data_IF_301889189582
#
_entry.id   IF_301889189582
#
_cell.length_a   1.000
_cell.length_b   1.000
_cell.length_c   1.000
_cell.angle_alpha   90.00
_cell.angle_beta   90.00
_cell.angle_gamma   90.00
#
_symmetry.space_group_name_H-M   'P 1'
#
loop_
_entity.id
_entity.type
_entity.pdbx_description
1 polymer ?
#
# COMPACT_ATOMS: atom_id res chain seq x y z
N UNK A 1 -13.99 -14.49 56.99
CA UNK A 1 -14.03 -15.06 56.39
C UNK A 1 -14.89 -16.27 55.08
N UNK A 2 -14.75 -16.64 54.54
CA UNK A 2 -15.88 -17.27 53.01
C UNK A 2 -15.54 -17.96 52.36
N UNK A 3 -14.61 -19.36 52.01
CA UNK A 3 -14.55 -19.59 50.58
C UNK A 3 -15.67 -20.31 49.82
N UNK A 4 -16.24 -19.67 48.79
CA UNK A 4 -16.93 -20.75 48.60
C UNK A 4 -16.32 -20.81 47.41
N UNK A 5 -16.32 -22.76 46.56
CA UNK A 5 -15.19 -22.87 46.14
C UNK A 5 -16.31 -23.78 44.48
N UNK A 6 -15.50 -23.42 43.37
CA UNK A 6 -16.30 -24.13 42.54
C UNK A 6 -17.75 -24.73 41.45
N UNK A 7 -17.86 -24.39 40.39
CA UNK A 7 -17.04 -25.19 39.27
C UNK A 7 -16.42 -25.22 38.33
N UNK A 8 -15.67 -26.07 37.60
CA UNK A 8 -14.83 -25.45 36.45
C UNK A 8 -15.93 -25.81 35.49
N UNK A 9 -16.33 -25.01 34.19
CA UNK A 9 -16.72 -25.58 32.77
C UNK A 9 -15.75 -25.39 31.68
N UNK A 10 -15.65 -26.49 31.07
CA UNK A 10 -14.88 -26.42 29.79
C UNK A 10 -15.33 -28.31 29.38
N UNK A 11 -15.50 -28.30 28.36
CA UNK A 11 -15.78 -27.65 26.64
C UNK A 11 -16.63 -27.93 26.27
N UNK A 12 -16.90 -27.01 25.11
CA UNK A 12 -17.82 -27.98 23.88
C UNK A 12 -16.86 -27.60 22.76
N UNK A 13 -16.21 -28.49 22.37
CA UNK A 13 -16.24 -28.24 20.81
C UNK A 13 -17.00 -28.73 19.78
N UNK A 14 -17.57 -28.52 18.55
CA UNK A 14 -18.31 -28.77 18.07
C UNK A 14 -18.29 -28.70 16.50
N UNK A 15 -17.07 -29.76 15.76
CA UNK A 15 -17.37 -30.10 14.61
C UNK A 15 -18.54 -30.37 13.82
N UNK A 16 -18.73 -29.24 12.65
CA UNK A 16 -19.15 -29.33 11.52
C UNK A 16 -18.40 -29.67 10.00
N UNK A 17 -18.12 -30.71 9.75
CA UNK A 17 -18.98 -31.37 8.97
C UNK A 17 -19.39 -30.86 7.28
N UNK A 18 -18.41 -31.65 6.41
CA UNK A 18 -17.80 -31.01 5.23
C UNK A 18 -18.71 -31.47 4.31
N UNK A 19 -19.55 -30.75 3.17
CA UNK A 19 -19.84 -31.50 1.83
C UNK A 19 -19.76 -30.25 0.81
N UNK A 20 -18.93 -30.71 -0.45
CA UNK A 20 -18.77 -31.81 -1.44
C UNK A 20 -19.59 -30.93 -2.71
N UNK A 21 -18.46 -31.02 -3.94
CA UNK A 21 -18.89 -31.11 -5.32
C UNK A 21 -19.12 -29.09 -5.36
N UNK A 22 -18.87 -28.54 -6.63
CA UNK A 22 -18.06 -28.86 -8.02
C UNK A 22 -18.14 -28.16 -8.45
N UNK A 23 -17.56 -28.14 -10.22
CA UNK A 23 -16.70 -29.26 -11.10
C UNK A 23 -15.09 -28.16 -11.38
N UNK A 24 -14.27 -29.15 -12.95
CA UNK A 24 -13.37 -28.50 -13.55
C UNK A 24 -14.26 -27.87 -14.91
N UNK A 25 -13.94 -26.75 -15.38
CA UNK A 25 -13.70 -26.60 -16.76
C UNK A 25 -12.20 -26.26 -16.78
N UNK A 26 -12.26 -26.59 -18.18
CA UNK A 26 -10.21 -26.46 -18.38
C UNK A 26 -10.64 -26.09 -20.26
N UNK A 27 -9.26 -25.38 -20.60
CA UNK A 27 -8.95 -24.60 -21.65
C UNK A 27 -9.69 -23.79 -22.46
N UNK A 28 -8.26 -22.99 -23.12
CA UNK A 28 -9.49 -21.62 -23.91
C UNK A 28 -7.99 -21.40 -24.73
N UNK A 29 -6.73 -21.44 -25.08
CA UNK A 29 -5.32 -21.06 -25.99
C UNK A 29 -5.61 -20.87 -27.11
N UNK A 30 -5.52 -19.22 -27.85
CA UNK A 30 -5.56 -19.38 -29.07
C UNK A 30 -4.37 -17.88 -29.18
N UNK A 31 -3.09 -18.35 -29.89
CA UNK A 31 -2.27 -17.94 -30.11
C UNK A 31 -2.20 -17.48 -31.79
N UNK A 32 -2.39 -16.55 -32.14
CA UNK A 32 -2.55 -15.71 -33.47
C UNK A 32 -0.55 -15.71 -33.82
N UNK A 33 -0.23 -16.56 -34.57
CA UNK A 33 1.39 -16.82 -35.67
C UNK A 33 0.78 -16.09 -36.83
N UNK A 34 1.36 -15.21 -36.82
CA UNK A 34 1.31 -14.55 -38.56
C UNK A 34 2.43 -14.25 -39.70
N UNK A 35 2.80 -14.86 -40.07
CA UNK A 35 4.60 -15.02 -40.93
C UNK A 35 4.11 -13.89 -41.94
N UNK A 36 5.80 -13.58 -42.83
CA UNK A 36 6.02 -12.54 -43.45
C UNK A 36 5.54 -12.88 -45.02
N UNK A 37 5.83 -11.50 -45.52
CA UNK A 37 5.65 -11.31 -46.64
C UNK A 37 6.28 -10.17 -47.41
N UNK A 38 7.53 -10.79 -48.74
CA UNK A 38 8.30 -9.82 -49.05
C UNK A 38 8.25 -9.33 -50.05
N UNK A 39 8.43 -7.76 -50.34
CA UNK A 39 8.54 -7.02 -52.08
C UNK A 39 8.35 -5.37 -51.84
N UNK A 40 9.70 -5.37 -52.31
CA UNK A 40 10.78 -4.68 -52.54
C UNK A 40 9.99 -3.16 -53.41
N UNK A 41 10.67 -1.73 -53.04
CA UNK A 41 11.72 -1.01 -53.60
C UNK A 41 11.90 0.26 -53.05
N UNK A 42 12.86 0.77 -53.35
CA UNK A 42 13.64 2.38 -53.00
C UNK A 42 14.00 2.98 -54.33
N UNK A 43 13.51 3.76 -54.68
CA UNK A 43 14.06 5.50 -54.02
C UNK A 43 13.98 6.71 -53.72
N UNK A 44 14.46 7.83 -53.59
CA UNK A 44 15.55 8.18 -53.19
C UNK A 44 15.75 9.68 -52.25
N UNK A 45 17.29 9.86 -51.35
CA UNK A 45 17.21 10.57 -50.52
C UNK A 45 16.10 11.62 -50.18
N UNK A 46 15.62 12.09 -49.64
CA UNK A 46 16.20 13.80 -48.88
C UNK A 46 16.99 13.65 -46.89
N UNK A 47 17.38 13.71 -46.64
CA UNK A 47 18.11 14.23 -45.45
C UNK A 47 16.95 14.98 -44.73
N UNK A 48 16.85 14.46 -43.15
CA UNK A 48 16.21 15.34 -42.42
C UNK A 48 17.61 15.68 -41.19
N UNK A 49 17.43 16.84 -41.03
CA UNK A 49 18.45 17.30 -39.59
C UNK A 49 18.57 16.63 -38.23
N UNK A 50 18.99 16.46 -37.94
CA UNK A 50 18.85 16.22 -36.30
C UNK A 50 18.10 17.23 -35.73
N UNK A 51 17.17 16.92 -35.30
CA UNK A 51 16.69 17.18 -33.93
C UNK A 51 17.32 17.28 -32.79
N UNK A 52 17.18 18.35 -31.84
CA UNK A 52 17.77 17.80 -30.17
C UNK A 52 16.45 17.08 -29.41
N UNK A 53 17.53 16.41 -28.97
CA UNK A 53 16.41 15.33 -28.05
C UNK A 53 15.12 16.39 -26.99
N UNK A 54 13.40 16.23 -27.45
CA UNK A 54 13.07 16.60 -27.12
C UNK A 54 12.99 16.10 -25.41
N UNK A 55 12.27 17.70 -24.71
CA UNK A 55 12.60 17.52 -23.21
C UNK A 55 11.00 16.60 -22.85
N UNK A 56 12.23 15.17 -21.57
CA UNK A 56 11.50 14.20 -20.80
C UNK A 56 10.43 15.09 -20.27
N UNK A 57 8.88 14.35 -20.41
CA UNK A 57 7.83 15.42 -19.88
C UNK A 57 8.23 15.24 -18.01
N UNK A 58 8.17 16.81 -17.88
CA UNK A 58 8.17 16.61 -16.25
C UNK A 58 7.05 16.15 -15.83
N UNK A 59 7.44 15.01 -14.64
CA UNK A 59 6.94 14.33 -13.98
C UNK A 59 6.17 15.41 -13.09
N UNK A 60 4.74 15.22 -13.02
CA UNK A 60 3.99 16.27 -12.22
C UNK A 60 3.91 15.66 -11.07
N UNK A 61 5.31 14.97 -10.51
CA UNK A 61 5.78 14.36 -9.11
C UNK A 61 6.06 16.03 -8.29
N UNK A 62 4.82 15.64 -6.98
CA UNK A 62 5.44 16.36 -5.55
C UNK A 62 6.56 16.66 -5.64
N UNK A 63 7.43 17.69 -5.04
CA UNK A 63 9.17 17.85 -4.81
C UNK A 63 9.48 16.46 -4.48
N UNK A 64 10.55 15.92 -4.27
CA UNK A 64 11.55 14.91 -4.21
C UNK A 64 11.79 15.49 -2.06
N UNK A 65 11.06 15.51 -1.49
CA UNK A 65 11.66 16.07 0.19
C UNK A 65 13.13 15.33 0.36
N UNK A 66 14.12 16.27 0.13
CA UNK A 66 15.02 15.84 0.72
C UNK A 66 15.42 15.54 1.89
N UNK A 67 15.31 14.00 2.91
CA UNK A 67 15.53 13.24 3.53
C UNK A 67 14.16 12.59 4.27
N UNK A 68 12.91 12.29 2.81
CA UNK A 68 12.68 10.95 3.30
C UNK A 68 13.47 9.83 3.62
N UNK A 69 13.34 9.04 4.64
CA UNK A 69 13.94 7.68 4.94
C UNK A 69 12.91 6.22 4.88
N UNK A 70 13.29 5.42 5.15
CA UNK A 70 12.40 4.06 5.76
C UNK A 70 13.09 3.54 6.89
N UNK A 71 14.26 4.39 7.27
CA UNK A 71 15.03 4.10 8.27
C UNK A 71 14.58 4.64 9.35
N UNK A 72 13.67 5.86 9.58
CA UNK A 72 13.16 6.67 10.45
C UNK A 72 11.70 6.58 10.19
N UNK A 73 10.89 6.67 11.09
CA UNK A 73 9.75 7.23 10.82
C UNK A 73 9.30 8.61 10.17
N UNK A 74 8.15 8.70 9.41
CA UNK A 74 8.21 10.48 8.68
C UNK A 74 7.74 11.17 9.58
N UNK A 75 8.01 12.55 9.80
CA UNK A 75 7.64 13.61 10.59
C UNK A 75 6.48 14.16 10.59
N UNK A 76 5.28 14.21 11.87
CA UNK A 76 4.39 15.13 11.67
C UNK A 76 4.42 16.09 10.59
N UNK A 77 3.25 16.64 9.76
CA UNK A 77 3.26 18.12 9.08
C UNK A 77 2.24 18.90 9.38
N UNK A 78 1.63 18.66 10.44
CA UNK A 78 -0.20 19.55 10.21
C UNK A 78 0.78 19.90 12.16
N UNK A 79 1.71 19.50 12.77
CA UNK A 79 1.72 19.12 14.44
C UNK A 79 0.94 18.56 14.80
N UNK A 80 -0.33 17.72 14.25
CA UNK A 80 -0.83 16.61 14.85
C UNK A 80 -0.58 16.24 16.00
N UNK A 81 -1.29 15.74 17.02
CA UNK A 81 -1.66 14.77 17.72
C UNK A 81 -0.84 13.55 17.09
N UNK A 82 0.58 12.93 17.51
CA UNK A 82 0.75 11.53 16.85
C UNK A 82 0.23 10.12 17.35
N UNK A 83 -0.73 9.90 16.44
CA UNK A 83 -1.50 8.49 16.63
C UNK A 83 -0.67 7.22 16.57
N UNK A 84 0.09 7.24 15.12
CA UNK A 84 1.21 5.80 15.26
C UNK A 84 2.44 6.64 14.76
N UNK A 85 3.58 5.97 14.45
CA UNK A 85 5.07 6.44 14.10
C UNK A 85 5.77 4.78 14.40
N UNK A 86 6.25 4.28 13.28
CA UNK A 86 6.82 3.47 12.91
C UNK A 86 7.54 3.58 12.07
N UNK A 87 8.89 2.60 12.29
CA UNK A 87 10.42 2.71 11.50
C UNK A 87 10.39 1.64 10.89
N UNK A 88 11.25 1.19 9.58
CA UNK A 88 12.09 0.19 9.03
C UNK A 88 11.23 -1.18 9.07
N UNK A 89 9.95 -1.17 9.34
CA UNK A 89 9.40 -2.45 8.75
C UNK A 89 9.45 -2.78 7.43
N UNK A 90 9.15 -4.47 7.25
CA UNK A 90 9.36 -4.91 5.91
C UNK A 90 7.70 -5.85 5.71
N UNK A 91 7.16 -5.94 4.38
CA UNK A 91 5.95 -6.95 4.23
C UNK A 91 4.75 -6.02 5.06
N UNK A 92 4.02 -7.55 5.50
CA UNK A 92 2.64 -7.17 6.31
C UNK A 92 2.64 -6.81 7.25
N UNK A 93 1.55 -5.90 7.96
CA UNK A 93 1.56 -5.45 9.50
C UNK A 93 0.19 -5.08 9.97
N UNK A 94 -0.19 -5.22 10.91
CA UNK A 94 -1.31 -4.54 11.53
C UNK A 94 -0.67 -3.82 12.95
N UNK A 95 -1.62 -2.74 13.07
CA UNK A 95 -0.86 -1.51 14.08
C UNK A 95 -2.23 -0.76 14.12
N UNK A 96 -2.16 -1.31 15.79
CA UNK A 96 -3.59 -0.25 16.66
C UNK A 96 -2.54 1.24 17.00
N UNK A 97 -3.85 2.22 16.57
CA UNK A 97 -3.61 3.60 16.71
C UNK A 97 -3.03 3.82 18.32
N UNK A 98 -2.46 4.21 19.11
CA UNK A 98 -2.33 5.10 20.03
C UNK A 98 -3.43 6.56 20.45
N UNK A 99 -4.66 5.69 20.98
CA UNK A 99 -5.53 6.39 21.32
C UNK A 99 -6.97 6.73 19.96
N UNK A 100 -7.54 7.59 20.66
CA UNK A 100 -8.79 7.63 19.86
C UNK A 100 -8.58 8.79 18.90
N UNK A 101 -9.26 8.87 17.50
CA UNK A 101 -9.06 9.42 16.30
C UNK A 101 -10.44 10.77 16.72
N UNK A 102 -10.03 11.73 16.76
CA UNK A 102 -11.23 12.80 17.08
C UNK A 102 -11.99 13.30 15.54
N UNK A 103 -12.36 14.08 15.76
CA UNK A 103 -13.38 14.78 14.55
C UNK A 103 -12.09 15.81 13.93
N UNK A 104 -12.17 16.18 12.74
CA UNK A 104 -11.12 16.78 12.14
C UNK A 104 -10.20 16.08 11.46
N UNK A 105 -9.54 17.10 10.76
CA UNK A 105 -8.50 16.53 9.89
C UNK A 105 -7.31 14.76 10.56
N UNK A 106 -7.49 14.06 9.88
CA UNK A 106 -6.94 13.15 10.15
C UNK A 106 -5.48 12.76 8.94
N UNK A 107 -4.23 13.09 9.22
CA UNK A 107 -3.55 12.25 8.25
C UNK A 107 -2.27 11.12 7.77
N UNK A 108 -2.04 10.75 7.09
CA UNK A 108 -0.92 9.63 7.21
C UNK A 108 0.00 9.59 6.18
N UNK A 109 1.37 9.45 6.47
CA UNK A 109 2.71 9.75 5.86
C UNK A 109 3.39 8.31 5.77
N UNK A 110 3.75 7.86 4.52
CA UNK A 110 4.41 6.84 4.42
C UNK A 110 5.19 6.93 3.22
N UNK A 111 6.46 6.16 3.89
CA UNK A 111 7.74 5.95 3.11
C UNK A 111 7.62 4.57 2.71
N UNK A 112 8.11 4.43 1.74
CA UNK A 112 8.85 2.78 0.69
C UNK A 112 9.68 2.58 0.21
N UNK A 113 10.46 2.13 -0.11
CA UNK A 113 11.33 1.20 -0.96
C UNK A 113 11.66 -0.13 -0.77
N UNK A 114 12.37 -0.53 -2.29
CA UNK A 114 11.73 -2.30 -3.06
C UNK A 114 10.83 -2.10 -3.46
N UNK A 115 10.89 -2.83 -4.56
CA UNK A 115 10.08 -2.95 -5.86
C UNK A 115 8.86 -3.52 -5.64
N UNK A 116 7.71 -3.33 -5.66
CA UNK A 116 6.08 -3.78 -5.77
C UNK A 116 5.44 -2.51 -4.88
N UNK A 117 3.89 -3.10 -4.55
CA UNK A 117 3.17 -2.26 -4.54
C UNK A 117 2.74 -2.70 -2.81
N UNK A 118 2.78 -0.91 -2.31
CA UNK A 118 2.39 -1.42 -0.92
C UNK A 118 0.99 -0.69 -0.64
N UNK A 119 -0.28 -1.73 -0.15
CA UNK A 119 -1.69 -1.11 0.35
C UNK A 119 -1.76 -0.74 1.86
N UNK A 120 -2.43 0.33 1.78
CA UNK A 120 -2.93 0.86 3.16
C UNK A 120 -3.98 0.71 3.40
N UNK A 121 -4.62 0.40 4.48
CA UNK A 121 -5.84 0.53 4.82
C UNK A 121 -5.90 1.36 6.74
N UNK A 122 -6.63 1.85 6.87
CA UNK A 122 -7.10 2.21 7.87
C UNK A 122 -8.73 1.94 8.50
N UNK A 123 -8.82 1.26 9.58
CA UNK A 123 -10.36 1.41 9.84
C UNK A 123 -10.00 2.08 11.16
N UNK A 124 -11.52 2.10 11.78
CA UNK A 124 -12.98 2.54 11.10
C UNK A 124 -13.34 3.49 10.33
N UNK A 125 -12.55 3.91 9.47
CA UNK A 125 -12.87 5.26 9.13
C UNK A 125 -12.71 4.90 7.25
N UNK A 126 -11.91 3.68 6.91
CA UNK A 126 -12.28 3.19 5.94
C UNK A 126 -11.57 3.92 4.61
N UNK A 127 -10.78 4.44 4.71
CA UNK A 127 -9.18 4.64 4.17
C UNK A 127 -8.81 3.61 3.66
N UNK A 128 -8.48 3.67 2.59
CA UNK A 128 -7.25 2.38 1.64
C UNK A 128 -7.07 2.87 0.38
N UNK A 129 -5.54 2.98 0.42
CA UNK A 129 -4.65 3.58 -0.64
C UNK A 129 -3.61 2.74 -1.51
N UNK A 130 -3.29 2.52 -2.59
CA UNK A 130 -1.99 1.97 -2.75
C UNK A 130 -1.03 3.00 -2.53
N UNK A 131 0.36 2.58 -2.94
CA UNK A 131 1.64 3.11 -2.79
C UNK A 131 2.70 2.26 -3.70
N UNK A 132 2.72 2.73 -4.82
CA UNK A 132 3.88 1.91 -5.66
C UNK A 132 5.68 2.48 -5.61
N UNK A 133 6.00 1.59 -4.48
CA UNK A 133 7.25 1.23 -4.41
C UNK A 133 8.47 0.78 -4.89
N UNK A 134 10.01 1.71 -5.40
CA UNK A 134 10.80 1.10 -6.35
C UNK A 134 11.92 0.59 -5.59
N UNK A 135 12.77 0.58 -6.77
CA UNK A 135 14.36 -0.18 -6.11
C UNK A 135 15.39 1.35 -5.66
N UNK A 136 15.49 2.46 -6.28
CA UNK A 136 16.08 3.57 -6.62
C UNK A 136 16.00 4.61 -6.09
N UNK A 137 14.52 4.43 -5.36
CA UNK A 137 14.38 6.03 -4.56
C UNK A 137 13.40 5.43 -3.64
N UNK A 138 13.48 6.24 -2.44
CA UNK A 138 12.02 6.05 -1.59
C UNK A 138 10.91 7.02 -2.28
N UNK A 139 9.87 6.15 -2.69
CA UNK A 139 8.12 6.23 -2.78
C UNK A 139 7.81 6.85 -1.45
N UNK A 140 7.12 7.98 -1.80
CA UNK A 140 6.33 8.43 -0.19
C UNK A 140 4.81 8.82 -0.69
N UNK A 141 4.14 8.98 0.03
CA UNK A 141 2.68 9.54 0.01
C UNK A 141 2.46 10.12 1.32
N UNK A 142 1.79 11.32 1.53
CA UNK A 142 1.29 12.29 2.61
C UNK A 142 -0.45 12.30 1.71
N UNK A 143 -1.55 11.29 2.68
CA UNK A 143 -2.74 11.48 2.55
C UNK A 143 -3.53 12.01 3.92
N UNK A 144 -4.78 13.31 3.42
CA UNK A 144 -5.53 13.48 4.50
C UNK A 144 -6.90 13.08 4.23
N UNK A 145 -7.39 12.96 5.03
CA UNK A 145 -9.36 13.23 4.93
C UNK A 145 -9.38 14.08 6.06
N UNK A 146 -11.07 14.42 6.30
CA UNK A 146 -11.59 15.06 7.41
C UNK A 146 -12.61 14.30 7.70
N UNK A 147 -12.47 14.03 9.12
CA UNK A 147 -13.39 13.49 9.95
C UNK A 147 -15.03 14.10 10.38
N UNK A 148 -16.20 13.54 9.91
CA UNK A 148 -17.31 14.17 10.93
C UNK A 148 -17.47 13.89 11.84
N UNK A 149 -16.79 12.62 12.91
CA UNK A 149 -16.78 12.13 13.79
C UNK A 149 -15.94 11.49 14.57
N UNK A 150 -15.52 11.14 15.87
CA UNK A 150 -14.18 10.75 16.68
C UNK A 150 -14.69 9.07 16.49
N UNK A 151 -13.70 8.48 16.36
CA UNK A 151 -13.61 6.83 16.92
C UNK A 151 -12.63 6.80 18.11
N UNK A 152 -13.41 5.63 18.78
CA UNK A 152 -12.40 5.08 19.98
C UNK A 152 -11.36 4.68 20.01
N UNK A 153 -11.20 3.91 18.73
CA UNK A 153 -10.31 3.22 18.29
C UNK A 153 -9.49 2.91 16.56
N UNK A 154 -8.56 3.03 16.42
CA UNK A 154 -8.43 2.37 14.96
C UNK A 154 -7.04 1.64 14.67
N UNK A 155 -7.29 1.05 13.85
CA UNK A 155 -5.96 -0.02 13.46
C UNK A 155 -5.36 0.43 11.51
N UNK A 156 -4.13 0.80 11.20
CA UNK A 156 -3.62 0.60 10.05
C UNK A 156 -3.28 -0.78 9.84
N UNK A 157 -3.53 -1.54 8.46
CA UNK A 157 -3.35 -2.61 8.30
C UNK A 157 -2.37 -2.39 6.78
N UNK A 158 -1.11 -2.81 6.69
CA UNK A 158 -0.64 -2.96 5.39
C UNK A 158 -0.12 -4.50 4.97
N UNK A 159 -0.41 -4.02 3.77
CA UNK A 159 -0.25 -5.44 3.03
C UNK A 159 1.07 -5.12 1.76
N UNK A 160 1.95 -5.59 1.55
CA UNK A 160 3.43 -5.58 1.00
C UNK A 160 4.13 -6.90 0.38
N UNK A 161 4.86 -6.57 -0.56
CA UNK A 161 5.68 -8.04 -0.64
C UNK A 161 6.98 -7.63 0.46
N UNK A 162 7.28 -8.98 0.88
CA UNK A 162 8.63 -9.07 1.85
C UNK A 162 9.67 -7.96 1.82
N UNK A 163 9.77 -7.70 0.17
CA UNK A 163 11.23 -7.13 -0.42
C UNK A 163 10.94 -5.68 -0.06
N UNK A 164 9.38 -5.32 0.42
CA UNK A 164 9.26 -3.88 0.66
C UNK A 164 9.76 -3.25 1.96
N UNK A 165 10.59 -2.51 2.55
CA UNK A 165 10.80 -1.70 3.22
C UNK A 165 9.78 -0.53 3.37
N UNK A 166 9.57 -0.26 4.60
CA UNK A 166 8.67 1.04 4.57
C UNK A 166 8.63 1.42 6.40
N UNK A 167 8.22 2.59 6.39
CA UNK A 167 7.84 3.16 7.73
C UNK A 167 6.64 4.54 7.39
N UNK A 168 6.41 4.68 8.41
CA UNK A 168 4.77 5.04 8.34
C UNK A 168 4.53 5.85 9.85
N UNK A 169 3.57 7.10 9.84
CA UNK A 169 3.47 8.07 10.63
C UNK A 169 2.03 8.22 10.47
N UNK A 170 0.68 8.59 11.86
CA UNK A 170 -0.47 8.52 11.49
C UNK A 170 -0.95 9.83 12.38
N UNK A 171 -0.99 11.05 12.25
CA UNK A 171 -1.63 12.25 12.76
C UNK A 171 -2.84 12.48 13.23
N UNK A 172 -3.87 13.36 14.04
CA UNK A 172 -4.64 13.95 14.05
C UNK A 172 -4.54 15.15 14.81
#
# INVERSE_FOLDING_TARGET
MGKLTRPTQRPVVRNGAACLLAALVLLGVSGCTGSDGSGKASPPATKPTPLPPSSTPESNRAEHVEGETVTEAPKPVNGGKVLLSTESRRGNAILPLKGEIGAGLLAIQVNCHGKGTLTVSLEPVGLSFPLECVNQEVSSTYNEMHLKRARSEGTVQITAPSTVQWSLMVEH
#
